data_IF_130513425204
#
_entry.id   IF_130513425204
#
_cell.length_a   1.000
_cell.length_b   1.000
_cell.length_c   1.000
_cell.angle_alpha   90.00
_cell.angle_beta   90.00
_cell.angle_gamma   90.00
#
_symmetry.space_group_name_H-M   'P 1'
#
loop_
_entity.id
_entity.type
_entity.pdbx_description
1 polymer ?
#
# COMPACT_ATOMS: atom_id res chain seq x y z
N UNK A 1 44.30 -11.30 -24.74
CA UNK A 1 45.04 -10.23 -23.94
C UNK A 1 44.08 -9.43 -23.87
N UNK A 2 43.31 -8.58 -24.29
CA UNK A 2 42.21 -8.27 -24.37
C UNK A 2 40.95 -8.88 -23.52
N UNK A 3 40.44 -10.15 -23.63
CA UNK A 3 39.74 -10.52 -22.90
C UNK A 3 39.95 -10.77 -20.94
N UNK A 4 41.33 -11.06 -21.07
CA UNK A 4 41.52 -10.78 -19.61
C UNK A 4 41.81 -9.46 -18.72
N UNK A 5 41.64 -8.47 -19.11
CA UNK A 5 41.74 -6.75 -19.21
C UNK A 5 39.86 -6.79 -19.06
N UNK A 6 38.91 -6.66 -20.03
CA UNK A 6 37.11 -7.11 -19.92
C UNK A 6 37.13 -7.69 -18.62
N UNK A 7 37.01 -9.21 -18.35
CA UNK A 7 36.53 -9.99 -17.21
C UNK A 7 36.84 -9.37 -15.89
N UNK A 8 38.03 -8.34 -15.89
CA UNK A 8 38.89 -8.45 -14.25
C UNK A 8 38.13 -7.14 -14.40
N UNK A 9 37.58 -5.98 -14.84
CA UNK A 9 36.72 -5.31 -15.14
C UNK A 9 35.17 -5.18 -14.99
N UNK A 10 35.08 -6.08 -15.79
CA UNK A 10 33.45 -6.81 -15.15
C UNK A 10 33.57 -7.03 -13.92
N UNK A 11 34.46 -8.19 -13.49
CA UNK A 11 34.89 -8.63 -12.04
C UNK A 11 34.32 -7.84 -10.63
N UNK A 12 35.42 -6.56 -11.03
CA UNK A 12 35.26 -5.11 -10.14
C UNK A 12 34.15 -5.00 -10.19
N UNK A 13 33.38 -4.78 -11.45
CA UNK A 13 32.12 -3.60 -11.41
C UNK A 13 31.28 -4.55 -10.44
N UNK A 14 30.81 -5.46 -10.51
CA UNK A 14 30.07 -6.43 -9.65
C UNK A 14 30.35 -6.70 -8.68
N UNK A 15 31.59 -6.74 -8.03
CA UNK A 15 31.66 -6.29 -6.39
C UNK A 15 31.42 -4.74 -5.96
N UNK A 16 31.55 -3.71 -6.62
CA UNK A 16 31.05 -2.19 -6.26
C UNK A 16 29.32 -2.80 -6.74
N UNK A 17 29.08 -3.26 -7.34
CA UNK A 17 27.47 -3.04 -6.94
C UNK A 17 26.71 -3.90 -6.74
N UNK A 18 27.11 -4.95 -6.21
CA UNK A 18 26.87 -6.02 -4.67
C UNK A 18 27.43 -4.99 -3.32
N UNK A 19 28.53 -4.39 -3.22
CA UNK A 19 28.84 -3.52 -2.02
C UNK A 19 28.12 -2.34 -1.57
N UNK A 20 27.32 -1.90 -2.42
CA UNK A 20 26.72 -0.63 -2.51
C UNK A 20 25.46 -0.91 -2.16
N UNK A 21 24.45 -1.59 -2.29
CA UNK A 21 23.10 -2.12 -2.24
C UNK A 21 23.34 -2.42 -0.64
N UNK A 22 24.38 -2.99 -0.31
CA UNK A 22 24.28 -3.81 1.58
C UNK A 22 24.27 -2.86 2.62
N UNK A 23 25.53 -1.80 1.94
CA UNK A 23 25.41 -1.00 2.25
C UNK A 23 24.95 0.38 3.22
N UNK A 24 24.00 0.51 2.02
CA UNK A 24 23.43 1.73 1.82
C UNK A 24 21.93 1.64 2.44
N UNK A 25 21.39 0.00 2.65
CA UNK A 25 19.94 0.32 3.61
C UNK A 25 19.52 -0.15 4.77
N UNK A 26 20.05 -1.25 5.04
CA UNK A 26 19.50 -1.81 6.08
C UNK A 26 19.28 -1.76 7.51
N UNK A 27 20.74 -0.97 7.53
CA UNK A 27 21.67 -0.80 9.02
C UNK A 27 20.62 0.56 9.59
N UNK A 28 20.68 1.65 8.54
CA UNK A 28 19.81 2.70 8.98
C UNK A 28 18.78 2.46 9.44
N UNK A 29 17.55 2.12 8.86
CA UNK A 29 16.02 2.06 8.84
C UNK A 29 16.43 0.78 9.97
N UNK A 30 17.03 0.00 10.16
CA UNK A 30 16.68 -0.92 11.50
C UNK A 30 16.91 -0.57 12.77
N UNK A 31 18.28 0.85 12.53
CA UNK A 31 18.45 1.49 13.69
C UNK A 31 17.23 2.41 14.36
N UNK A 32 16.96 3.23 13.84
CA UNK A 32 15.79 4.37 13.51
C UNK A 32 13.91 3.37 14.21
N UNK A 33 14.08 2.12 13.77
CA UNK A 33 12.62 1.47 13.42
C UNK A 33 13.33 0.26 15.13
N UNK A 34 14.28 0.79 15.86
CA UNK A 34 14.06 0.04 17.26
C UNK A 34 13.89 1.63 18.53
N UNK A 35 14.28 2.48 18.40
CA UNK A 35 13.99 3.15 19.18
C UNK A 35 12.44 3.73 19.28
N UNK A 36 12.10 3.60 18.06
CA UNK A 36 10.47 3.77 17.66
C UNK A 36 9.60 2.76 18.24
N UNK A 37 9.86 1.67 18.35
CA UNK A 37 8.92 0.14 17.84
C UNK A 37 7.50 0.48 18.42
N UNK A 38 7.31 1.15 19.66
CA UNK A 38 5.66 1.45 20.24
C UNK A 38 4.78 2.37 19.24
N UNK A 39 5.43 3.40 18.55
CA UNK A 39 5.29 4.26 17.69
C UNK A 39 5.05 3.65 16.73
N UNK A 40 5.76 2.65 16.28
CA UNK A 40 5.73 1.92 14.83
C UNK A 40 4.55 1.17 14.99
N UNK A 41 3.94 0.59 15.60
CA UNK A 41 3.12 -0.53 16.40
C UNK A 41 1.82 -0.10 16.13
N UNK A 42 1.70 1.39 16.36
CA UNK A 42 0.28 2.44 16.43
C UNK A 42 0.55 2.86 14.73
N UNK A 43 1.37 2.91 14.18
CA UNK A 43 1.41 3.56 12.89
C UNK A 43 0.92 2.39 11.82
N UNK A 44 1.28 0.96 12.57
CA UNK A 44 1.21 0.26 11.69
C UNK A 44 -0.20 -0.01 11.54
N UNK A 45 -1.17 0.40 12.31
CA UNK A 45 -2.15 0.32 12.43
C UNK A 45 -2.95 1.07 11.20
N UNK A 46 -2.38 2.39 11.56
CA UNK A 46 -2.96 3.45 10.49
C UNK A 46 -2.61 3.42 9.05
N UNK A 47 -1.02 3.04 8.99
CA UNK A 47 -0.79 2.89 7.64
C UNK A 47 -2.27 0.90 6.63
N UNK A 48 -2.29 0.54 7.78
CA UNK A 48 -3.05 -0.78 6.79
C UNK A 48 -4.04 0.14 7.00
N UNK A 49 -5.23 0.73 7.79
CA UNK A 49 -6.56 1.69 7.51
C UNK A 49 -6.16 2.46 5.86
N UNK A 50 -4.96 3.35 5.59
CA UNK A 50 -4.32 3.81 4.88
C UNK A 50 -4.27 3.23 3.16
N UNK A 51 -4.05 1.92 3.53
CA UNK A 51 -3.68 1.33 2.61
C UNK A 51 -5.27 0.93 2.59
N UNK A 52 -6.11 0.13 2.97
CA UNK A 52 -7.26 -0.17 2.77
C UNK A 52 -8.18 1.31 2.26
N UNK A 53 -8.39 2.17 2.56
CA UNK A 53 -8.63 3.70 1.67
C UNK A 53 -7.79 3.30 0.50
N UNK A 54 -6.55 3.36 0.36
CA UNK A 54 -6.29 3.35 -1.04
C UNK A 54 -7.14 2.43 -1.87
N UNK A 55 -7.17 1.23 -1.38
CA UNK A 55 -7.81 0.39 -2.47
C UNK A 55 -9.21 0.52 -3.01
N UNK A 56 -9.85 1.43 -1.93
CA UNK A 56 -10.95 1.83 -1.92
C UNK A 56 -11.30 2.66 -3.25
N UNK A 57 -10.45 3.68 -2.92
CA UNK A 57 -10.35 4.41 -4.17
C UNK A 57 -9.60 4.30 -5.16
N UNK A 58 -8.52 3.28 -5.53
CA UNK A 58 -8.34 2.59 -6.47
C UNK A 58 -9.99 2.23 -7.79
N UNK A 59 -10.26 1.44 -6.85
CA UNK A 59 -11.21 1.06 -7.11
C UNK A 59 -12.65 1.21 -7.20
N UNK A 60 -13.15 2.10 -7.51
CA UNK A 60 -13.40 3.49 -7.51
C UNK A 60 -13.60 3.84 -8.70
N UNK A 61 -12.17 4.73 -8.95
CA UNK A 61 -11.42 5.15 -9.77
C UNK A 61 -11.47 4.62 -11.07
N UNK A 62 -11.23 3.12 -10.45
CA UNK A 62 -11.40 2.07 -12.10
C UNK A 62 -12.93 1.84 -12.24
N UNK A 63 -14.02 2.09 -11.41
CA UNK A 63 -15.41 1.60 -11.83
C UNK A 63 -15.57 3.10 -12.77
N UNK A 64 -15.30 4.10 -11.83
CA UNK A 64 -15.19 5.32 -13.02
C UNK A 64 -14.88 5.75 -13.96
N UNK A 65 -13.82 4.82 -14.74
CA UNK A 65 -13.38 4.96 -16.02
C UNK A 65 -13.86 3.43 -16.75
N UNK A 66 -15.07 3.15 -16.35
CA UNK A 66 -15.75 1.92 -17.07
C UNK A 66 -14.49 0.41 -16.80
N UNK A 67 -13.93 0.32 -16.00
CA UNK A 67 -12.79 -0.89 -16.00
C UNK A 67 -13.26 -2.02 -14.97
N UNK A 68 -14.36 -1.80 -13.75
CA UNK A 68 -14.86 -2.35 -13.00
C UNK A 68 -16.43 -2.22 -13.51
N UNK A 69 -17.17 -3.47 -13.22
CA UNK A 69 -18.24 -3.64 -12.99
C UNK A 69 -19.56 -3.00 -12.07
N UNK A 70 -20.11 -2.79 -11.77
CA UNK A 70 -20.77 -2.52 -10.69
C UNK A 70 -20.22 -3.35 -9.29
N UNK A 71 -21.17 -5.09 -9.87
CA UNK A 71 -21.04 -6.16 -9.21
C UNK A 71 -19.63 -6.41 -9.00
N UNK A 72 -18.20 -6.14 -9.71
CA UNK A 72 -17.33 -6.62 -8.72
C UNK A 72 -17.04 -5.16 -8.14
N UNK A 73 -17.33 -4.12 -8.33
CA UNK A 73 -16.73 -2.91 -7.24
C UNK A 73 -17.62 -3.01 -5.71
N UNK A 74 -18.98 -3.27 -5.85
CA UNK A 74 -19.42 -3.99 -4.47
C UNK A 74 -18.95 -4.71 -3.91
N UNK A 75 -18.67 -5.86 -4.83
CA UNK A 75 -18.11 -6.89 -4.26
C UNK A 75 -16.37 -6.66 -3.32
N UNK A 76 -15.98 -5.71 -4.25
CA UNK A 76 -14.25 -5.67 -3.90
C UNK A 76 -14.43 -4.62 -2.38
N UNK A 77 -15.34 -3.70 -2.50
CA UNK A 77 -15.53 -2.80 -1.45
C UNK A 77 -16.51 -3.43 -0.58
N UNK A 78 -16.83 -4.50 -0.46
CA UNK A 78 -17.77 -5.17 0.85
C UNK A 78 -16.64 -5.71 1.40
N UNK A 79 -15.62 -6.58 1.12
CA UNK A 79 -14.99 -7.18 1.36
C UNK A 79 -13.71 -6.24 2.44
N UNK A 80 -13.27 -5.02 1.87
CA UNK A 80 -12.45 -4.39 2.22
C UNK A 80 -12.86 -3.50 3.48
N UNK A 81 -14.36 -3.01 3.23
CA UNK A 81 -14.62 -2.28 4.43
C UNK A 81 -15.14 -3.07 5.49
N UNK A 82 -15.21 -3.78 5.29
CA UNK A 82 -16.36 -5.68 6.37
C UNK A 82 -15.26 -5.20 7.58
N UNK A 83 -13.28 -5.84 6.59
CA UNK A 83 -12.49 -5.52 7.02
C UNK A 83 -11.72 -4.54 8.40
N UNK A 84 -12.10 -3.50 7.45
CA UNK A 84 -11.97 -2.12 8.20
C UNK A 84 -12.99 -1.74 9.43
N UNK A 85 -14.27 -2.49 9.24
CA UNK A 85 -15.12 -2.43 10.50
C UNK A 85 -14.67 -3.54 11.55
N UNK A 86 -14.15 -4.26 11.33
CA UNK A 86 -13.14 -5.56 12.52
C UNK A 86 -12.22 -4.65 13.24
N UNK A 87 -11.41 -4.38 12.57
CA UNK A 87 -10.16 -3.93 12.84
C UNK A 87 -10.24 -1.93 13.76
N UNK A 88 -11.07 -1.70 13.34
CA UNK A 88 -11.44 -0.23 13.45
C UNK A 88 -12.49 0.35 14.09
N UNK A 89 -13.78 -0.55 13.97
CA UNK A 89 -14.71 -0.24 14.70
C UNK A 89 -15.45 0.09 14.01
N UNK A 90 -17.15 0.32 13.88
CA UNK A 90 -18.61 0.70 13.14
C UNK A 90 -18.22 2.09 12.89
N UNK A 91 -17.46 3.06 13.66
CA UNK A 91 -17.58 4.53 13.41
C UNK A 91 -16.50 4.72 12.10
N UNK A 92 -14.99 3.84 12.33
CA UNK A 92 -14.41 4.20 11.49
C UNK A 92 -15.09 3.77 9.74
N UNK A 93 -15.80 2.38 10.39
CA UNK A 93 -16.75 1.96 8.57
C UNK A 93 -17.50 3.19 8.22
N UNK A 94 -18.29 4.07 9.00
CA UNK A 94 -19.31 4.91 8.60
C UNK A 94 -18.69 5.72 7.85
N UNK A 95 -17.46 6.17 8.90
CA UNK A 95 -16.47 7.73 8.02
C UNK A 95 -16.13 7.44 6.83
N UNK A 96 -15.62 6.16 6.44
CA UNK A 96 -14.84 5.39 5.27
C UNK A 96 -16.15 5.89 4.11
N UNK A 97 -16.96 5.18 4.81
CA UNK A 97 -18.47 5.24 3.50
C UNK A 97 -18.69 6.43 3.16
N UNK A 98 -18.97 7.66 3.55
CA UNK A 98 -19.79 8.76 3.97
C UNK A 98 -18.25 9.22 3.02
N UNK A 99 -16.47 9.20 3.59
CA UNK A 99 -15.93 9.91 2.72
C UNK A 99 -15.75 9.65 1.76
N UNK A 100 -15.92 8.24 0.81
CA UNK A 100 -16.07 7.61 -0.28
C UNK A 100 -17.14 8.24 -1.00
N UNK A 101 -18.40 8.10 -0.57
CA UNK A 101 -19.46 8.46 -1.22
C UNK A 101 -19.09 9.84 -1.82
N UNK A 102 -18.77 10.77 -1.23
CA UNK A 102 -18.54 12.49 -1.17
C UNK A 102 -17.28 12.44 -2.00
N UNK A 103 -16.27 11.58 -2.18
CA UNK A 103 -14.95 12.21 -3.06
C UNK A 103 -15.36 11.34 -4.04
N UNK A 104 -16.26 9.68 -4.41
CA UNK A 104 -16.29 9.40 -5.98
C UNK A 104 -18.20 9.39 -5.72
N UNK A 105 -18.38 9.81 -6.27
CA UNK A 105 -19.82 10.16 -6.41
C UNK A 105 -20.49 8.84 -7.16
N UNK A 106 -20.08 9.06 -7.98
CA UNK A 106 -20.73 7.79 -9.03
C UNK A 106 -20.33 6.63 -8.33
N UNK A 107 -19.73 6.23 -7.59
CA UNK A 107 -19.22 5.03 -6.63
C UNK A 107 -20.25 4.68 -5.28
N UNK A 108 -20.71 5.60 -5.28
CA UNK A 108 -21.68 5.42 -4.35
C UNK A 108 -23.14 4.28 -4.43
N UNK A 109 -23.25 4.35 -5.91
CA UNK A 109 -24.29 2.43 -5.96
C UNK A 109 -23.29 1.40 -5.66
N UNK A 110 -21.92 1.27 -5.53
CA UNK A 110 -21.39 0.34 -4.99
C UNK A 110 -20.87 0.31 -3.85
N UNK A 111 -21.21 1.11 -2.60
CA UNK A 111 -21.08 1.24 -1.22
C UNK A 111 -21.89 0.48 -0.64
N UNK A 112 -21.36 0.04 0.37
CA UNK A 112 -22.40 -0.54 1.67
C UNK A 112 -23.50 0.07 2.08
N UNK A 113 -25.00 -0.42 2.45
CA UNK A 113 -25.50 0.76 3.23
C UNK A 113 -25.17 0.87 4.41
N UNK A 114 -25.30 2.67 5.33
CA UNK A 114 -25.38 2.01 6.32
C UNK A 114 -26.72 1.90 7.41
#
# INVERSE_FOLDING_TARGET
MVFCSMIRSLLLLQLILTALPVDARPELQVEENKENSTEITIDTGMINLGRDIGWIDATCSWFGWGHLSLENTKTSIAVITEGIEKEHGADMYAWVIERTAKRYPKCKLGLPSL
#
